data_IF_763055072319
#
_entry.id   IF_763055072319
#
_cell.length_a   1.000
_cell.length_b   1.000
_cell.length_c   1.000
_cell.angle_alpha   90.00
_cell.angle_beta   90.00
_cell.angle_gamma   90.00
#
_symmetry.space_group_name_H-M   'P 1'
#
loop_
_entity.id
_entity.type
_entity.pdbx_description
1 polymer ?
#
# COMPACT_ATOMS: atom_id res chain seq x y z
N UNK A 1 5.61 3.73 19.15
CA UNK A 1 6.25 4.13 18.64
C UNK A 1 6.35 3.46 17.59
N UNK A 2 5.77 3.53 16.00
CA UNK A 2 6.21 2.53 15.13
C UNK A 2 7.49 2.94 14.15
N UNK A 3 8.15 2.04 13.90
CA UNK A 3 9.26 2.36 12.20
C UNK A 3 8.28 2.18 11.03
N UNK A 4 8.43 3.47 10.63
CA UNK A 4 7.80 3.74 8.91
C UNK A 4 8.56 2.45 8.09
N UNK A 5 7.57 1.85 7.18
CA UNK A 5 8.04 1.05 5.99
C UNK A 5 8.10 2.49 4.83
N UNK A 6 9.59 2.89 4.21
CA UNK A 6 10.01 3.45 3.00
C UNK A 6 10.45 2.84 1.71
N UNK A 7 10.85 1.64 1.91
CA UNK A 7 11.19 0.63 1.34
C UNK A 7 10.68 -0.09 0.23
N UNK A 8 9.53 0.50 -0.39
CA UNK A 8 8.19 -0.40 -0.75
C UNK A 8 8.42 -0.42 -2.42
N UNK A 9 8.32 -1.22 -3.24
CA UNK A 9 8.14 -1.54 -4.49
C UNK A 9 6.43 -1.04 -5.27
N UNK A 10 6.30 -0.70 -6.33
CA UNK A 10 5.19 -0.45 -7.29
C UNK A 10 5.62 -0.91 -8.29
N UNK A 11 4.15 -1.20 -8.86
CA UNK A 11 4.14 -1.28 -10.34
C UNK A 11 2.66 -1.35 -10.48
N UNK A 12 2.18 -1.10 -11.57
CA UNK A 12 1.07 -0.71 -12.46
C UNK A 12 1.04 -0.95 -14.03
N UNK A 13 -0.37 -1.78 -13.90
CA UNK A 13 -0.90 -1.78 -15.43
C UNK A 13 -2.48 -0.92 -15.43
N UNK A 14 -2.95 -0.81 -16.98
CA UNK A 14 -3.83 -0.01 -16.99
C UNK A 14 -5.22 -0.28 -15.72
N UNK A 15 -5.13 -1.77 -15.39
CA UNK A 15 -6.83 -1.65 -14.54
C UNK A 15 -6.08 -1.95 -13.03
N UNK A 16 -4.56 -2.24 -12.67
CA UNK A 16 -4.44 -2.37 -11.46
C UNK A 16 -3.40 -1.64 -11.11
N UNK A 17 -2.93 -2.10 -9.61
CA UNK A 17 -1.96 -1.64 -8.77
C UNK A 17 -1.35 -2.88 -8.32
N UNK A 18 -0.12 -2.80 -8.17
CA UNK A 18 0.80 -3.88 -7.34
C UNK A 18 1.50 -3.12 -6.59
N UNK A 19 1.14 -2.94 -4.92
CA UNK A 19 2.21 -2.25 -3.98
C UNK A 19 2.81 -3.94 -3.22
N UNK A 20 4.54 -3.68 -3.42
CA UNK A 20 5.00 -4.68 -2.71
C UNK A 20 6.09 -4.04 -1.61
N UNK A 21 5.55 -4.41 -0.08
CA UNK A 21 6.18 -3.83 0.93
C UNK A 21 6.72 -5.35 1.58
N UNK A 22 8.08 -5.05 2.14
CA UNK A 22 8.56 -6.05 2.77
C UNK A 22 8.32 -6.53 4.32
N UNK A 23 8.12 -7.52 4.43
CA UNK A 23 7.79 -7.72 6.30
C UNK A 23 8.89 -7.76 6.67
N UNK A 24 10.06 -8.36 6.59
CA UNK A 24 11.22 -8.60 6.79
C UNK A 24 11.26 -9.55 7.57
N UNK A 25 10.85 -10.59 7.83
CA UNK A 25 9.85 -12.13 7.76
C UNK A 25 9.50 -12.05 9.39
N UNK A 26 8.18 -10.90 9.33
CA UNK A 26 7.25 -10.32 10.29
C UNK A 26 6.03 -11.33 9.73
N UNK A 27 5.77 -11.60 8.81
CA UNK A 27 4.29 -12.00 8.38
C UNK A 27 3.65 -12.77 8.53
N UNK A 28 4.43 -13.78 9.81
CA UNK A 28 3.37 -14.50 10.78
C UNK A 28 2.83 -14.25 12.19
N UNK A 29 3.78 -12.29 12.30
CA UNK A 29 2.86 -11.75 13.20
C UNK A 29 1.96 -11.67 13.25
N UNK A 30 0.57 -11.01 14.40
CA UNK A 30 -0.36 -10.21 14.39
C UNK A 30 -0.03 -9.09 13.50
N UNK A 31 -1.02 -8.42 12.44
CA UNK A 31 -1.07 -7.46 11.72
C UNK A 31 -1.91 -7.06 11.46
N UNK A 32 -2.14 -5.97 11.39
CA UNK A 32 -3.59 -5.30 11.13
C UNK A 32 -3.23 -4.46 9.69
N UNK A 33 -4.78 -4.32 8.86
CA UNK A 33 -4.82 -3.66 7.49
C UNK A 33 -5.71 -3.45 7.41
N UNK A 34 -5.67 -1.94 6.81
CA UNK A 34 -6.52 -1.12 6.70
C UNK A 34 -6.86 -0.61 5.48
N UNK A 35 -7.67 -1.20 4.01
CA UNK A 35 -8.14 0.02 2.89
C UNK A 35 -8.69 0.27 3.02
N UNK A 36 -8.87 1.66 1.89
CA UNK A 36 -9.77 2.53 1.74
C UNK A 36 -9.58 2.76 0.53
N UNK A 37 -10.47 3.48 -0.46
CA UNK A 37 -10.27 3.96 -1.93
C UNK A 37 -9.13 4.45 -2.04
N UNK A 38 -8.49 5.38 -1.32
CA UNK A 38 -7.32 6.21 -1.46
C UNK A 38 -6.43 5.71 -0.34
N UNK A 39 -6.39 5.23 0.57
CA UNK A 39 -5.32 5.02 1.67
C UNK A 39 -5.32 3.61 1.98
N UNK A 40 -4.07 3.60 2.11
CA UNK A 40 -3.85 1.99 2.63
C UNK A 40 -3.05 1.99 3.79
N UNK A 41 -2.94 1.30 4.79
CA UNK A 41 -1.85 1.30 6.16
C UNK A 41 -2.25 -0.34 6.58
N UNK A 42 -1.01 -0.70 6.94
CA UNK A 42 -0.72 -2.04 7.53
C UNK A 42 0.07 -1.69 8.87
N UNK A 43 -0.18 -2.50 9.95
CA UNK A 43 0.89 -2.10 11.26
C UNK A 43 1.23 -3.42 11.04
N UNK A 44 2.44 -3.85 11.46
CA UNK A 44 3.02 -5.18 11.64
C UNK A 44 4.12 -4.65 12.83
N UNK A 45 4.12 -4.58 14.48
CA UNK A 45 4.78 -4.10 14.98
C UNK A 45 6.28 -5.02 15.40
N UNK A 46 7.04 -4.07 15.28
CA UNK A 46 7.36 -2.47 15.68
C UNK A 46 6.84 -1.79 14.35
N UNK A 47 6.75 -2.13 13.01
CA UNK A 47 6.62 -1.72 11.91
C UNK A 47 5.33 -0.83 11.40
N UNK A 48 5.26 -0.06 10.61
CA UNK A 48 4.26 0.19 10.22
C UNK A 48 4.26 0.85 8.71
N UNK A 49 3.02 0.67 7.84
CA UNK A 49 3.51 1.20 6.21
C UNK A 49 1.84 2.26 6.16
N UNK A 50 2.27 2.82 5.24
CA UNK A 50 0.57 3.91 5.07
C UNK A 50 1.12 4.65 3.90
N UNK A 51 0.06 4.74 2.90
CA UNK A 51 0.35 4.91 1.38
C UNK A 51 -1.30 5.71 1.13
N UNK A 52 -1.22 7.08 0.55
CA UNK A 52 -2.25 7.95 -0.26
C UNK A 52 -2.34 7.65 -1.62
N UNK A 53 -2.62 6.79 -1.95
CA UNK A 53 -2.90 6.81 -3.53
C UNK A 53 -3.35 8.15 -4.12
N UNK A 54 -3.04 8.39 -5.63
CA UNK A 54 -3.03 9.45 -6.48
C UNK A 54 -4.75 9.03 -6.67
N UNK A 55 -5.00 8.42 -6.82
CA UNK A 55 -6.83 8.40 -7.41
C UNK A 55 -7.97 6.95 -6.85
N UNK A 56 -8.71 6.74 -6.97
CA UNK A 56 -9.71 6.21 -6.22
C UNK A 56 -9.33 4.61 -6.43
N UNK A 57 -9.28 3.63 -5.82
CA UNK A 57 -9.62 2.14 -6.06
C UNK A 57 -11.02 1.73 -5.55
N UNK A 58 -11.46 0.28 -6.15
CA UNK A 58 -12.51 -0.37 -5.95
C UNK A 58 -12.14 -1.57 -5.08
N UNK A 59 -12.55 -1.31 -3.26
CA UNK A 59 -11.67 -1.42 -2.07
C UNK A 59 -12.18 -3.51 -2.25
N UNK A 60 -13.40 -3.36 -2.38
CA UNK A 60 -14.05 -4.42 -2.64
C UNK A 60 -13.62 -5.51 -3.72
N UNK A 61 -13.25 -5.16 -4.72
CA UNK A 61 -12.31 -5.69 -5.81
C UNK A 61 -10.41 -6.03 -5.86
N UNK A 62 -10.06 -5.06 -4.53
CA UNK A 62 -8.57 -5.55 -4.21
C UNK A 62 -8.41 -6.58 -3.16
N UNK A 63 -7.04 -6.79 -2.96
CA UNK A 63 -6.84 -7.97 -2.32
C UNK A 63 -5.10 -7.53 -1.46
N UNK A 64 -4.74 -8.37 -0.52
CA UNK A 64 -3.80 -8.76 0.32
C UNK A 64 -3.05 -9.86 0.28
N UNK A 65 -2.31 -9.90 -0.53
CA UNK A 65 -1.48 -11.20 -1.02
C UNK A 65 -0.29 -11.56 0.16
N UNK A 66 0.01 -12.04 1.25
CA UNK A 66 1.11 -12.61 2.23
C UNK A 66 1.89 -13.23 2.29
N UNK A 67 3.22 -13.01 1.39
CA UNK A 67 4.14 -14.11 1.53
C UNK A 67 5.41 -14.07 2.28
N UNK A 68 6.17 -15.48 2.93
CA UNK A 68 6.66 -15.53 3.78
C UNK A 68 7.82 -14.04 4.34
N UNK A 69 8.22 -13.63 3.21
CA UNK A 69 8.33 -11.67 3.19
C UNK A 69 8.46 -10.94 3.34
N UNK A 70 6.75 -10.75 2.34
CA UNK A 70 6.38 -9.63 1.74
C UNK A 70 4.86 -9.36 1.84
N UNK A 71 4.41 -8.39 1.90
CA UNK A 71 2.97 -7.79 1.73
C UNK A 71 2.88 -7.46 0.27
N UNK A 72 2.21 -7.88 -0.81
CA UNK A 72 1.63 -7.38 -1.66
C UNK A 72 0.12 -7.23 -1.60
N UNK A 73 -0.04 -6.04 -2.11
CA UNK A 73 -1.35 -5.17 -2.65
C UNK A 73 -1.93 -5.57 -3.78
N UNK A 74 -2.86 -5.70 -4.33
CA UNK A 74 -3.40 -5.93 -5.67
C UNK A 74 -4.51 -5.29 -5.94
N UNK A 75 -4.85 -3.96 -6.45
CA UNK A 75 -5.60 -2.72 -5.83
C UNK A 75 -6.24 -2.70 -7.33
N UNK A 76 -7.41 -2.88 -7.70
CA UNK A 76 -8.25 -2.62 -8.84
C UNK A 76 -8.34 -1.05 -8.94
N UNK A 77 -7.79 -0.83 -10.21
CA UNK A 77 -8.34 1.24 -10.23
C UNK A 77 -9.57 1.25 -10.01
N UNK A 78 -9.93 2.48 -10.15
CA UNK A 78 -11.68 2.88 -10.60
C UNK A 78 -12.35 3.20 -11.67
N UNK A 79 -10.78 3.90 -12.21
CA UNK A 79 -11.07 3.93 -14.00
C UNK A 79 -9.71 3.30 -14.16
N UNK A 80 -9.79 2.69 -15.71
CA UNK A 80 -8.63 2.07 -16.36
C UNK A 80 -7.87 2.93 -16.88
N UNK A 81 -6.34 3.40 -16.44
CA UNK A 81 -5.62 4.56 -16.96
C UNK A 81 -4.54 4.49 -16.27
N UNK A 82 -2.90 4.57 -17.04
CA UNK A 82 -1.86 4.43 -16.25
C UNK A 82 -1.63 5.54 -15.70
N UNK A 83 -1.22 5.81 -14.18
CA UNK A 83 -1.66 6.60 -13.03
C UNK A 83 0.22 7.65 -13.44
N UNK A 84 1.09 6.63 -13.89
CA UNK A 84 2.25 7.57 -13.55
C UNK A 84 3.21 8.05 -12.27
N UNK A 85 2.33 7.59 -11.20
CA UNK A 85 2.75 7.90 -10.03
C UNK A 85 1.55 6.98 -9.22
N UNK A 86 2.34 6.65 -7.91
CA UNK A 86 1.26 5.89 -6.57
C UNK A 86 0.69 6.96 -6.16
N UNK A 87 1.62 8.19 -5.61
CA UNK A 87 0.91 8.53 -4.31
C UNK A 87 0.43 10.16 -4.70
N UNK A 88 -0.49 10.58 -4.29
CA UNK A 88 -1.15 11.76 -4.16
C UNK A 88 -0.02 13.04 -3.93
N UNK A 89 0.25 14.21 -4.22
CA UNK A 89 0.97 15.15 -3.53
C UNK A 89 0.33 15.47 -2.02
N UNK A 90 -0.91 15.26 -1.18
CA UNK A 90 -0.90 15.50 -0.54
C UNK A 90 -0.06 14.86 0.57
N UNK A 91 0.59 14.14 0.29
CA UNK A 91 2.15 13.53 1.68
C UNK A 91 3.07 14.32 1.66
N UNK A 92 3.27 15.91 0.56
CA UNK A 92 4.32 16.67 0.91
C UNK A 92 3.73 17.85 2.12
N UNK A 93 2.67 17.70 2.66
CA UNK A 93 2.66 18.75 4.16
C UNK A 93 3.14 17.79 5.21
N UNK A 94 3.96 17.17 5.74
CA UNK A 94 4.56 17.83 7.13
C UNK A 94 6.29 17.58 6.82
N UNK A 95 6.65 18.74 6.75
CA UNK A 95 7.80 19.20 6.91
C UNK A 95 7.79 20.69 7.39
N UNK A 96 7.28 21.14 8.65
CA UNK A 96 8.18 21.70 8.97
C UNK A 96 7.44 22.20 10.25
#
# INVERSE_FOLDING_TARGET
MYITIDDFSWFENEEEISIEVPLRGLAKKDKEVMITSRFIKMVVKPYMFECVLLNPILVDESRVELSGSQARFVLKKTVAKIWGRLLSDEMSTQIV
#
